data_IF_928488770068
#
_entry.id   IF_928488770068
#
_cell.length_a   1.000
_cell.length_b   1.000
_cell.length_c   1.000
_cell.angle_alpha   90.00
_cell.angle_beta   90.00
_cell.angle_gamma   90.00
#
_symmetry.space_group_name_H-M   'P 1'
#
loop_
_entity.id
_entity.type
_entity.pdbx_description
1 polymer ?
#
# COMPACT_ATOMS: atom_id res chain seq x y z
N UNK A 1 28.16 -46.43 -17.71
CA UNK A 1 26.94 -46.49 -16.37
C UNK A 1 26.78 -45.55 -15.82
N UNK A 2 25.65 -44.33 -16.48
CA UNK A 2 25.46 -43.32 -16.12
C UNK A 2 24.47 -42.95 -14.83
N UNK A 3 24.07 -42.71 -13.89
CA UNK A 3 23.48 -42.49 -13.12
C UNK A 3 22.90 -40.78 -13.04
N UNK A 4 21.63 -40.67 -14.50
CA UNK A 4 20.78 -39.90 -14.08
C UNK A 4 20.20 -39.24 -12.60
N UNK A 5 20.95 -38.18 -11.76
CA UNK A 5 20.49 -37.45 -10.83
C UNK A 5 18.82 -37.10 -11.22
N UNK A 6 17.84 -37.16 -10.39
CA UNK A 6 16.31 -36.76 -10.97
C UNK A 6 16.38 -35.67 -9.95
N UNK A 7 16.05 -34.44 -10.56
CA UNK A 7 15.56 -33.47 -9.40
C UNK A 7 13.86 -33.65 -8.90
N UNK A 8 14.12 -33.83 -7.57
CA UNK A 8 13.50 -33.91 -6.47
C UNK A 8 12.36 -32.57 -6.60
N UNK A 9 11.08 -32.52 -7.17
CA UNK A 9 10.70 -31.32 -7.19
C UNK A 9 9.65 -31.46 -6.08
N UNK A 10 10.54 -30.70 -4.90
CA UNK A 10 9.89 -30.39 -3.28
C UNK A 10 7.95 -29.32 -4.08
N UNK A 11 7.12 -30.37 -3.63
CA UNK A 11 5.82 -29.67 -3.84
C UNK A 11 5.80 -28.67 -2.64
N UNK A 12 5.70 -27.73 -2.33
CA UNK A 12 5.45 -27.01 -1.73
C UNK A 12 3.59 -27.51 -1.39
N UNK A 13 3.37 -28.30 -0.41
CA UNK A 13 2.02 -27.90 0.00
C UNK A 13 2.09 -26.77 0.93
N UNK A 14 1.38 -25.60 0.28
CA UNK A 14 1.28 -24.40 0.75
C UNK A 14 0.08 -25.35 1.73
N UNK A 15 -0.09 -25.53 3.19
CA UNK A 15 -1.14 -25.71 3.77
C UNK A 15 -1.88 -24.49 4.16
N UNK A 16 -3.13 -24.76 3.21
CA UNK A 16 -4.26 -23.81 3.13
C UNK A 16 -5.31 -23.81 4.66
N UNK A 17 -4.55 -24.33 5.66
CA UNK A 17 -5.30 -24.40 7.14
C UNK A 17 -4.74 -23.34 7.90
N UNK A 18 -4.39 -22.00 8.04
CA UNK A 18 -4.16 -20.95 8.74
C UNK A 18 -5.14 -19.86 8.27
N UNK A 19 -6.09 -20.35 7.78
CA UNK A 19 -7.55 -18.92 7.64
C UNK A 19 -9.11 -19.48 8.06
N UNK A 20 -8.68 -19.94 9.13
CA UNK A 20 -10.00 -20.47 10.09
C UNK A 20 -10.05 -18.55 10.72
N UNK A 21 -8.88 -18.02 10.70
CA UNK A 21 -8.89 -16.15 11.50
C UNK A 21 -10.19 -16.12 11.34
N UNK A 22 -11.10 -15.97 12.24
CA UNK A 22 -12.66 -15.47 12.18
C UNK A 22 -12.90 -14.31 11.65
N UNK A 23 -13.39 -14.06 10.53
CA UNK A 23 -14.17 -12.97 9.92
C UNK A 23 -14.62 -11.94 10.77
N UNK A 24 -13.20 -11.75 11.66
CA UNK A 24 -13.90 -10.21 12.47
C UNK A 24 -14.32 -9.01 12.20
N UNK A 25 -15.21 -8.43 12.63
CA UNK A 25 -16.26 -7.67 11.89
C UNK A 25 -15.21 -6.38 11.81
N UNK A 26 -15.17 -5.64 11.51
CA UNK A 26 -14.47 -4.31 10.97
C UNK A 26 -15.14 -3.56 12.03
N UNK A 27 -14.52 -2.75 13.00
CA UNK A 27 -14.64 -2.08 13.86
C UNK A 27 -14.88 -0.41 13.46
N UNK A 28 -15.84 0.11 13.99
CA UNK A 28 -15.90 1.92 13.72
C UNK A 28 -14.33 2.31 13.67
N UNK A 29 -13.72 2.42 14.57
CA UNK A 29 -12.51 2.96 14.95
C UNK A 29 -11.43 2.52 14.03
N UNK A 30 -11.21 0.91 13.34
CA UNK A 30 -10.56 0.77 12.37
C UNK A 30 -11.13 1.14 10.87
N UNK A 31 -12.23 1.82 10.55
CA UNK A 31 -12.64 2.09 9.40
C UNK A 31 -12.57 3.59 9.23
N UNK A 32 -12.29 4.83 10.60
CA UNK A 32 -12.01 5.85 10.58
C UNK A 32 -10.23 6.01 10.11
N UNK A 33 -9.45 4.68 11.01
CA UNK A 33 -8.38 5.29 11.18
C UNK A 33 -7.51 4.07 9.38
N UNK A 34 -8.00 3.76 9.10
CA UNK A 34 -8.02 3.35 7.32
C UNK A 34 -8.25 4.70 6.44
N UNK A 35 -8.83 5.53 6.92
CA UNK A 35 -9.10 7.02 5.57
C UNK A 35 -8.41 7.94 6.93
N UNK A 36 -8.10 8.04 7.75
CA UNK A 36 -6.67 8.96 8.31
C UNK A 36 -5.56 8.60 7.72
N UNK A 37 -5.52 7.31 7.60
CA UNK A 37 -3.88 6.52 7.47
C UNK A 37 -3.74 6.29 5.55
N UNK A 38 -5.03 6.72 4.86
CA UNK A 38 -5.11 6.38 3.70
C UNK A 38 -4.08 7.44 2.87
N UNK A 39 -3.83 7.90 2.79
CA UNK A 39 -3.58 9.21 2.20
C UNK A 39 -1.58 8.89 2.64
N UNK A 40 -1.94 8.58 3.59
CA UNK A 40 0.27 8.30 3.79
C UNK A 40 0.80 7.03 2.99
N UNK A 41 0.13 6.69 2.95
CA UNK A 41 0.32 5.17 2.01
C UNK A 41 0.24 5.21 0.44
N UNK A 42 -0.69 5.89 -0.27
CA UNK A 42 -1.20 5.92 -1.28
C UNK A 42 0.55 6.75 -1.54
N UNK A 43 0.02 6.26 -3.60
CA UNK A 43 1.41 6.47 -4.22
C UNK A 43 0.72 7.56 -5.32
N UNK A 44 1.65 8.13 -5.61
CA UNK A 44 1.26 8.70 -6.84
C UNK A 44 0.25 10.38 -7.23
N UNK A 45 -0.51 9.21 -7.70
CA UNK A 45 -2.00 9.48 -8.21
C UNK A 45 -3.03 9.20 -7.28
N UNK A 46 -2.48 7.55 -6.31
CA UNK A 46 -3.46 7.00 -5.87
C UNK A 46 -3.88 6.21 -6.01
N UNK A 47 -3.26 5.52 -7.18
CA UNK A 47 -3.67 4.59 -8.14
C UNK A 47 -3.13 3.29 -7.41
N UNK A 48 -1.80 3.75 -6.51
CA UNK A 48 -1.16 2.47 -6.05
C UNK A 48 -1.14 2.77 -4.07
N UNK A 49 -1.35 1.72 -4.00
CA UNK A 49 -1.30 2.11 -1.81
C UNK A 49 -0.52 1.06 -1.46
N UNK A 50 0.10 1.00 -0.52
CA UNK A 50 1.09 0.32 0.07
C UNK A 50 0.19 -0.17 1.15
N UNK A 51 -0.42 -1.34 0.96
CA UNK A 51 -1.42 -2.10 1.98
C UNK A 51 -0.98 -2.63 2.76
N UNK A 52 0.45 -3.50 2.37
CA UNK A 52 1.00 -4.50 3.15
C UNK A 52 1.62 -3.58 4.43
N UNK A 53 2.19 -2.74 3.82
CA UNK A 53 3.12 -1.88 4.92
C UNK A 53 1.99 -1.05 5.84
N UNK A 54 0.84 -0.68 5.58
CA UNK A 54 -0.15 0.52 6.00
C UNK A 54 -0.59 -0.69 7.01
N UNK A 55 -0.91 -2.40 7.17
CA UNK A 55 -1.20 -3.02 8.43
C UNK A 55 -0.31 -3.46 8.76
N UNK A 56 1.18 -3.50 8.76
CA UNK A 56 2.49 -3.69 9.11
C UNK A 56 2.21 -2.61 10.10
N UNK A 57 2.76 -1.19 9.94
CA UNK A 57 3.29 0.11 10.41
C UNK A 57 1.72 0.51 11.47
N UNK A 58 0.76 0.21 11.46
CA UNK A 58 -0.59 0.69 12.13
C UNK A 58 -0.68 -0.24 12.69
N UNK A 59 -0.17 -0.54 14.51
CA UNK A 59 -0.77 -1.61 15.71
C UNK A 59 -2.26 -1.85 15.44
N UNK A 60 -3.04 -1.12 15.10
CA UNK A 60 -4.75 -1.59 15.06
C UNK A 60 -5.23 -2.35 14.23
N UNK A 61 -4.10 -2.16 12.97
CA UNK A 61 -4.45 -3.08 12.01
C UNK A 61 -3.61 -4.54 11.85
N UNK A 62 -2.77 -4.79 12.64
CA UNK A 62 -1.56 -5.62 12.84
C UNK A 62 -2.44 -7.25 12.25
N UNK A 63 -3.70 -7.13 12.73
CA UNK A 63 -4.09 -8.30 12.78
C UNK A 63 -5.53 -8.00 10.88
N UNK A 64 -5.01 -7.95 10.29
CA UNK A 64 -5.81 -7.71 8.77
C UNK A 64 -4.57 -7.89 7.75
N UNK A 65 -5.40 -8.66 7.03
CA UNK A 65 -4.22 -8.91 5.71
C UNK A 65 -4.39 -7.85 4.63
N UNK A 66 -3.60 -6.94 4.14
CA UNK A 66 -3.28 -6.62 3.07
C UNK A 66 -4.77 -6.19 2.35
N UNK A 67 -5.31 -7.81 1.92
CA UNK A 67 -6.49 -7.39 0.75
C UNK A 67 -7.69 -7.10 1.53
N UNK A 68 -7.32 -7.78 2.76
CA UNK A 68 -8.80 -7.54 3.59
C UNK A 68 -8.89 -5.77 3.92
N UNK A 69 -7.84 -4.99 3.97
CA UNK A 69 -7.77 -3.46 4.56
C UNK A 69 -8.53 -2.95 2.81
N UNK A 70 -7.64 -3.31 2.03
CA UNK A 70 -8.09 -3.12 0.54
C UNK A 70 -9.45 -3.12 0.55
N UNK A 71 -10.12 -4.06 0.62
CA UNK A 71 -11.62 -4.40 0.35
C UNK A 71 -12.30 -3.68 1.23
N UNK A 72 -11.84 -3.61 2.36
CA UNK A 72 -12.86 -3.06 3.15
C UNK A 72 -13.01 -1.25 3.08
N UNK A 73 -11.82 -0.70 2.44
CA UNK A 73 -11.68 0.67 1.89
C UNK A 73 -12.51 0.69 0.51
N UNK A 74 -12.73 0.42 -0.15
CA UNK A 74 -13.60 -0.12 -1.25
C UNK A 74 -15.02 0.01 -0.96
N UNK A 75 -15.50 -0.92 0.24
CA UNK A 75 -16.29 -1.18 0.60
C UNK A 75 -17.02 0.45 1.20
N UNK A 76 -16.14 1.17 2.31
CA UNK A 76 -16.42 2.55 2.56
C UNK A 76 -16.84 3.34 1.54
N UNK A 77 -15.43 3.51 0.73
CA UNK A 77 -15.71 4.33 -0.01
C UNK A 77 -16.84 3.99 -1.38
N UNK A 78 -17.62 3.13 -1.27
CA UNK A 78 -18.80 2.83 -1.53
C UNK A 78 -18.32 2.47 -3.33
N UNK A 79 -17.02 2.16 -3.71
CA UNK A 79 -16.44 1.82 -4.92
C UNK A 79 -16.79 0.09 -4.98
N UNK A 80 -17.18 -0.59 -3.88
CA UNK A 80 -17.72 -2.15 -3.62
C UNK A 80 -19.21 -1.69 -3.55
N UNK A 81 -19.97 -1.55 -4.66
CA UNK A 81 -21.72 -1.40 -4.33
C UNK A 81 -21.71 -2.80 -4.14
N UNK A 82 -22.42 -3.10 -3.30
CA UNK A 82 -23.11 -4.23 -2.56
C UNK A 82 -23.99 -4.98 -3.93
N UNK A 83 -23.04 -5.76 -5.16
CA UNK A 83 -23.67 -6.45 -5.90
C UNK A 83 -24.74 -7.18 -6.03
N UNK A 84 -24.63 -8.01 -4.16
CA UNK A 84 -25.85 -8.59 -3.90
C UNK A 84 -26.97 -8.67 -3.36
N UNK A 85 -26.97 -7.39 -3.44
CA UNK A 85 -28.63 -7.67 -2.58
C UNK A 85 -29.85 -7.28 -4.13
N UNK A 86 -29.29 -7.72 -4.98
CA UNK A 86 -30.52 -7.99 -6.19
C UNK A 86 -30.88 -9.43 -6.48
N UNK A 87 -30.51 -10.38 -5.52
CA UNK A 87 -31.24 -11.44 -6.05
C UNK A 87 -32.55 -11.85 -5.79
N UNK A 88 -33.12 -10.74 -5.72
CA UNK A 88 -35.12 -11.04 -5.16
C UNK A 88 -35.26 -11.32 -6.91
N UNK A 89 -35.70 -12.64 -7.36
CA UNK A 89 -36.79 -12.96 -7.87
C UNK A 89 -36.95 -12.24 -9.80
N UNK A 90 -36.27 -12.41 -10.18
CA UNK A 90 -36.11 -12.03 -11.71
C UNK A 90 -35.37 -12.94 -12.84
N UNK A 91 -35.19 -14.32 -12.66
CA UNK A 91 -34.51 -15.18 -13.23
C UNK A 91 -35.56 -15.25 -14.77
N UNK A 92 -36.96 -14.64 -14.95
CA UNK A 92 -37.46 -15.19 -15.99
C UNK A 92 -37.50 -14.27 -16.84
N UNK A 93 -36.80 -12.62 -17.02
CA UNK A 93 -36.73 -11.92 -18.08
C UNK A 93 -35.85 -11.51 -18.29
N UNK A 94 -34.83 -12.16 -18.58
CA UNK A 94 -32.74 -11.94 -18.55
C UNK A 94 -32.57 -13.28 -19.78
N UNK A 95 -33.57 -13.76 -20.50
CA UNK A 95 -33.19 -14.65 -21.96
C UNK A 95 -33.10 -13.72 -22.94
N UNK A 96 -34.16 -12.75 -23.59
CA UNK A 96 -34.66 -12.10 -24.40
C UNK A 96 -33.78 -11.44 -24.90
N UNK A 97 -32.71 -10.43 -24.29
CA UNK A 97 -32.32 -9.57 -24.71
C UNK A 97 -30.64 -8.99 -24.53
N UNK A 98 -29.97 -10.32 -24.94
CA UNK A 98 -28.70 -10.94 -24.93
C UNK A 98 -27.80 -10.50 -26.60
N UNK A 99 -28.24 -9.41 -26.93
CA UNK A 99 -27.58 -9.98 -28.71
C UNK A 99 -27.61 -7.89 -28.98
N UNK A 100 -27.54 -7.11 -27.97
CA UNK A 100 -27.26 -5.66 -28.60
C UNK A 100 -25.90 -5.40 -28.04
N UNK A 101 -24.81 -5.25 -28.59
CA UNK A 101 -23.78 -4.47 -28.74
C UNK A 101 -23.22 -3.77 -27.68
N UNK A 102 -22.00 -5.32 -26.97
CA UNK A 102 -21.07 -4.48 -25.86
C UNK A 102 -20.16 -3.39 -26.64
N UNK A 103 -21.15 -2.28 -26.53
CA UNK A 103 -19.90 -0.79 -26.39
C UNK A 103 -20.01 -1.03 -24.69
N UNK A 104 -18.48 -1.26 -24.57
CA UNK A 104 -17.90 -0.81 -22.96
C UNK A 104 -18.07 0.31 -22.89
N UNK A 105 -18.82 1.06 -22.59
CA UNK A 105 -18.52 2.29 -21.64
C UNK A 105 -17.43 2.48 -20.74
N UNK A 106 -16.64 3.22 -21.62
CA UNK A 106 -15.02 3.12 -21.15
C UNK A 106 -14.82 4.11 -19.46
N UNK A 107 -15.83 3.48 -18.80
CA UNK A 107 -15.50 3.96 -17.40
C UNK A 107 -14.06 3.15 -17.15
N UNK A 108 -13.07 3.68 -16.68
CA UNK A 108 -12.26 2.96 -16.29
C UNK A 108 -12.23 1.88 -14.94
N UNK A 109 -12.37 0.72 -14.76
CA UNK A 109 -12.80 -0.79 -14.59
C UNK A 109 -12.11 -0.29 -13.25
N UNK A 110 -13.13 -0.13 -11.78
CA UNK A 110 -13.20 0.04 -10.31
C UNK A 110 -11.87 -0.72 -10.19
N UNK A 111 -12.23 -1.89 -10.87
CA UNK A 111 -10.75 -2.97 -9.96
C UNK A 111 -9.56 -2.14 -10.65
N UNK A 112 -9.13 -1.17 -11.18
CA UNK A 112 -7.90 -0.67 -11.72
C UNK A 112 -7.28 0.25 -10.52
N UNK A 113 -8.35 0.69 -9.62
CA UNK A 113 -7.67 1.48 -8.62
C UNK A 113 -7.49 0.88 -7.40
N UNK A 114 -6.56 1.62 -6.41
CA UNK A 114 -6.07 1.16 -5.50
C UNK A 114 -5.14 -0.29 -5.70
N UNK A 115 -4.51 -0.19 -6.50
CA UNK A 115 -3.83 -1.22 -6.83
C UNK A 115 -2.88 -1.77 -5.44
N UNK A 116 -2.29 -2.85 -4.86
CA UNK A 116 -1.73 -3.12 -4.37
C UNK A 116 -0.17 -3.37 -5.42
N UNK A 117 0.96 -2.83 -5.09
CA UNK A 117 2.04 -3.30 -6.36
C UNK A 117 2.20 -4.47 -5.37
N UNK A 118 3.24 -5.04 -6.40
CA UNK A 118 4.15 -6.33 -6.68
C UNK A 118 4.88 -6.31 -5.03
N UNK A 119 5.29 -7.07 -4.47
CA UNK A 119 6.43 -6.79 -3.07
C UNK A 119 7.45 -7.34 -4.02
N UNK A 120 8.47 -6.29 -3.67
CA UNK A 120 9.92 -6.71 -3.92
C UNK A 120 10.79 -6.92 -2.40
N UNK A 121 11.17 -8.67 -2.11
CA UNK A 121 11.41 -9.34 -0.86
C UNK A 121 13.43 -9.66 -0.99
N UNK A 122 13.58 -9.51 0.23
CA UNK A 122 15.48 -9.50 -0.28
C UNK A 122 16.11 -8.74 -0.79
N UNK A 123 15.73 -7.71 -1.24
CA UNK A 123 15.88 -6.72 -2.27
C UNK A 123 17.49 -5.97 -1.86
N UNK A 124 17.80 -5.94 -2.81
CA UNK A 124 19.09 -4.91 -2.91
C UNK A 124 19.23 -3.71 -3.71
N UNK A 125 19.87 -2.45 -3.46
CA UNK A 125 20.18 -1.55 -4.45
C UNK A 125 22.07 -2.07 -5.10
N UNK A 126 22.07 -2.13 -6.15
CA UNK A 126 23.05 -2.52 -7.12
C UNK A 126 23.32 -0.88 -7.34
N UNK A 127 24.80 -1.30 -7.59
CA UNK A 127 25.92 -0.33 -7.95
C UNK A 127 25.44 0.57 -8.93
N UNK A 128 24.79 0.03 -9.47
CA UNK A 128 24.08 0.66 -11.04
C UNK A 128 22.98 1.55 -11.09
N UNK A 129 22.58 1.29 -9.64
CA UNK A 129 21.12 2.08 -9.25
C UNK A 129 19.81 1.00 -9.75
N UNK A 130 20.20 0.08 -10.16
CA UNK A 130 19.27 -1.53 -10.33
C UNK A 130 18.79 -1.54 -8.75
N UNK A 131 17.64 -2.36 -8.76
CA UNK A 131 17.10 -2.84 -7.80
C UNK A 131 16.84 -4.84 -8.05
N UNK A 132 17.26 -5.73 -7.15
CA UNK A 132 17.60 -6.66 -7.53
C UNK A 132 16.89 -7.76 -6.24
N UNK A 133 15.36 -8.17 -6.50
CA UNK A 133 15.22 -8.91 -5.21
C UNK A 133 14.06 -10.36 -5.52
N UNK A 134 13.86 -10.80 -5.04
CA UNK A 134 12.20 -11.87 -5.28
C UNK A 134 10.85 -11.30 -4.92
N UNK A 135 10.03 -11.22 -6.10
CA UNK A 135 8.72 -10.92 -6.47
C UNK A 135 7.93 -12.00 -6.06
N UNK A 136 6.92 -11.06 -5.15
CA UNK A 136 5.39 -11.84 -4.89
C UNK A 136 4.53 -11.14 -5.41
N UNK A 137 2.95 -11.93 -5.28
CA UNK A 137 2.33 -11.28 -6.12
C UNK A 137 1.88 -10.49 -7.64
N UNK A 138 2.37 -10.63 -8.29
CA UNK A 138 3.28 -10.26 -9.64
C UNK A 138 1.85 -11.22 -10.03
N UNK A 139 0.91 -10.89 -11.64
CA UNK A 139 0.39 -11.75 -12.23
C UNK A 139 1.35 -12.49 -13.45
N UNK A 140 1.10 -13.52 -13.32
CA UNK A 140 1.54 -14.10 -14.51
C UNK A 140 3.22 -14.60 -13.96
N UNK A 141 3.75 -14.47 -13.18
CA UNK A 141 5.19 -14.84 -12.33
C UNK A 141 4.83 -15.45 -10.90
N UNK A 142 5.64 -16.78 -11.06
CA UNK A 142 5.51 -17.37 -9.53
C UNK A 142 6.09 -16.48 -8.09
N UNK A 143 5.24 -16.78 -7.27
CA UNK A 143 6.02 -15.56 -5.91
C UNK A 143 7.76 -16.11 -6.11
N UNK A 144 8.38 -15.44 -4.80
CA UNK A 144 9.72 -15.76 -5.23
C UNK A 144 10.60 -15.72 -6.50
N UNK A 145 10.48 -15.30 -7.44
CA UNK A 145 10.95 -15.19 -8.83
C UNK A 145 11.65 -14.26 -8.60
N UNK A 146 12.90 -14.01 -8.62
CA UNK A 146 14.29 -13.18 -8.77
C UNK A 146 13.94 -12.55 -9.72
N UNK A 147 13.81 -10.25 -9.75
CA UNK A 147 13.85 -9.86 -10.85
C UNK A 147 15.21 -8.51 -10.23
N UNK A 148 15.47 -8.50 -11.52
CA UNK A 148 16.10 -7.15 -11.23
C UNK A 148 16.02 -5.69 -12.16
N UNK A 149 15.35 -4.76 -11.99
CA UNK A 149 14.61 -3.59 -12.37
C UNK A 149 15.45 -2.43 -11.79
N UNK A 150 15.35 -1.64 -13.05
CA UNK A 150 16.37 -0.04 -13.16
C UNK A 150 15.18 1.04 -12.33
N UNK A 151 15.13 1.54 -11.63
CA UNK A 151 14.78 2.10 -11.20
C UNK A 151 14.72 3.77 -11.49
N UNK A 152 13.56 4.41 -11.65
CA UNK A 152 13.50 5.93 -12.43
C UNK A 152 13.02 6.20 -11.23
N UNK A 153 14.09 7.52 -11.00
CA UNK A 153 14.30 8.51 -9.74
C UNK A 153 12.71 9.51 -10.46
N UNK A 154 11.63 9.34 -10.06
CA UNK A 154 10.50 10.87 -10.21
C UNK A 154 11.18 12.12 -9.93
N UNK A 155 11.68 12.11 -8.88
CA UNK A 155 12.07 13.29 -8.27
C UNK A 155 13.16 13.85 -7.48
N UNK A 156 14.38 13.23 -7.64
CA UNK A 156 15.78 13.11 -7.05
C UNK A 156 15.03 13.17 -5.20
N UNK A 157 14.12 12.79 -5.33
CA UNK A 157 13.13 12.28 -3.87
C UNK A 157 13.17 10.38 -4.32
N UNK A 158 14.00 9.78 -3.61
CA UNK A 158 14.16 8.48 -3.54
C UNK A 158 13.19 8.46 -1.91
N UNK A 159 11.97 8.26 -2.26
CA UNK A 159 10.41 8.08 -1.42
C UNK A 159 11.01 7.01 -0.47
N UNK A 160 11.52 7.26 -0.15
CA UNK A 160 12.29 6.65 1.63
C UNK A 160 12.37 5.00 1.72
N UNK A 161 12.77 4.24 1.09
CA UNK A 161 12.94 3.02 0.50
C UNK A 161 11.74 1.88 0.94
N UNK A 162 10.57 2.73 0.33
CA UNK A 162 9.44 2.24 0.20
C UNK A 162 9.07 1.36 -1.23
N UNK A 163 8.81 1.87 -2.22
CA UNK A 163 8.86 1.20 -2.98
C UNK A 163 9.76 1.78 -4.56
N UNK A 164 9.79 0.84 -5.55
CA UNK A 164 10.62 1.29 -6.63
C UNK A 164 9.63 1.36 -7.89
N UNK A 165 9.32 2.23 -8.84
CA UNK A 165 9.01 2.59 -10.20
C UNK A 165 9.80 2.50 -11.08
N UNK A 166 9.70 1.25 -12.27
CA UNK A 166 10.58 1.05 -13.08
C UNK A 166 10.97 2.05 -14.39
N UNK A 167 11.26 1.75 -15.12
CA UNK A 167 11.53 2.14 -16.35
C UNK A 167 10.40 2.15 -17.21
N UNK A 168 9.45 0.93 -17.27
CA UNK A 168 8.68 0.52 -18.39
C UNK A 168 7.28 0.93 -17.38
N UNK A 169 7.42 1.80 -16.10
CA UNK A 169 6.43 2.45 -15.80
C UNK A 169 5.74 1.28 -14.17
N UNK A 170 6.23 0.41 -14.02
CA UNK A 170 5.76 -0.72 -12.76
C UNK A 170 6.08 -0.17 -11.96
N UNK A 171 5.57 -0.56 -10.61
CA UNK A 171 5.72 0.01 -9.91
C UNK A 171 5.38 -0.99 -8.50
N UNK A 172 6.89 -1.49 -7.38
CA UNK A 172 6.94 -2.34 -6.27
C UNK A 172 6.72 -1.72 -5.41
N UNK A 173 6.32 -2.53 -4.20
CA UNK A 173 6.53 -2.28 -2.69
C UNK A 173 7.62 -3.12 -2.28
N UNK A 174 8.65 -2.50 -1.33
CA UNK A 174 10.43 -2.55 -1.44
C UNK A 174 9.92 -3.10 0.35
N UNK A 175 9.95 -4.66 0.29
CA UNK A 175 10.03 -5.39 1.64
C UNK A 175 11.34 -5.50 2.53
N UNK A 176 11.72 -6.40 3.01
CA UNK A 176 12.95 -6.30 3.74
C UNK A 176 13.71 -6.14 2.68
N UNK A 177 14.85 -5.32 2.98
CA UNK A 177 15.96 -5.63 2.57
C UNK A 177 17.07 -6.47 2.87
N UNK A 178 17.69 -6.74 2.22
CA UNK A 178 18.59 -8.09 2.12
C UNK A 178 19.72 -7.81 2.70
N UNK A 179 20.23 -8.47 4.48
CA UNK A 179 20.80 -8.14 5.24
C UNK A 179 21.03 -6.96 6.04
N UNK A 180 19.55 -6.23 6.15
CA UNK A 180 18.83 -5.47 6.78
C UNK A 180 18.70 -6.29 8.59
N UNK A 181 18.93 -7.65 8.39
CA UNK A 181 18.22 -8.05 9.88
C UNK A 181 19.51 -7.73 10.99
N UNK A 182 20.69 -7.95 10.33
CA UNK A 182 22.35 -7.52 10.80
C UNK A 182 22.16 -6.07 11.68
N UNK A 183 21.80 -5.05 10.98
CA UNK A 183 21.72 -3.93 11.82
C UNK A 183 20.55 -3.37 12.61
N UNK A 184 19.16 -3.88 12.38
CA UNK A 184 18.40 -3.85 13.09
C UNK A 184 18.21 -4.05 14.13
N UNK A 185 18.91 -5.19 14.61
CA UNK A 185 19.39 -5.57 16.15
C UNK A 185 19.55 -4.73 16.88
N UNK A 186 20.56 -3.93 16.30
CA UNK A 186 21.10 -2.72 17.04
C UNK A 186 20.03 -1.19 17.23
N UNK A 187 19.32 -1.22 16.78
CA UNK A 187 18.50 0.04 16.30
C UNK A 187 17.31 -0.07 17.18
N UNK A 188 16.52 -1.49 17.56
CA UNK A 188 15.40 -1.83 18.15
C UNK A 188 15.57 -1.59 19.52
N UNK A 189 17.31 -1.24 20.74
CA UNK A 189 16.88 -0.73 21.74
C UNK A 189 17.12 1.11 21.93
N UNK A 190 16.20 1.38 21.13
CA UNK A 190 16.07 3.27 21.35
C UNK A 190 14.52 3.22 22.13
N UNK A 191 14.54 3.01 24.29
CA UNK A 191 13.06 2.95 24.52
C UNK A 191 12.23 4.00 23.74
N UNK A 192 10.97 4.55 23.43
CA UNK A 192 10.51 5.37 23.42
C UNK A 192 9.92 5.63 24.73
N UNK A 193 10.79 6.27 25.50
CA UNK A 193 10.50 6.76 26.64
C UNK A 193 9.40 7.92 26.13
N UNK A 194 7.65 7.26 26.21
CA UNK A 194 6.82 8.36 26.22
C UNK A 194 6.77 8.90 27.78
N UNK A 195 7.85 9.94 28.10
CA UNK A 195 7.56 11.01 29.16
C UNK A 195 5.70 11.53 29.32
N UNK A 196 4.99 10.05 29.85
CA UNK A 196 4.12 10.19 30.35
C UNK A 196 4.38 10.97 31.84
N UNK A 197 4.65 12.06 31.73
CA UNK A 197 4.54 12.16 33.44
C UNK A 197 3.28 13.15 33.23
N UNK A 198 2.56 12.15 33.99
CA UNK A 198 1.27 12.39 34.57
C UNK A 198 1.29 13.50 36.23
N UNK A 199 1.53 14.57 35.63
CA UNK A 199 1.03 15.60 36.61
C UNK A 199 0.71 16.74 36.16
N UNK A 200 -1.22 16.81 36.33
CA UNK A 200 -1.48 18.21 36.42
C UNK A 200 -1.59 18.72 38.03
N UNK A 201 -1.90 19.77 38.55
CA UNK A 201 -2.61 20.92 37.94
C UNK A 201 -2.15 21.99 38.48
N UNK A 202 -2.99 23.33 38.06
CA UNK A 202 -3.25 24.95 38.72
C UNK A 202 -1.97 26.27 38.43
N UNK A 203 -2.55 27.25 37.99
CA UNK A 203 -2.92 28.46 38.05
C UNK A 203 -1.78 29.21 37.92
N UNK A 204 -1.76 30.08 36.52
CA UNK A 204 -0.94 31.31 36.41
C UNK A 204 -2.36 31.95 36.09
N UNK A 205 -3.09 33.02 36.06
CA UNK A 205 -3.69 34.38 36.01
C UNK A 205 -2.82 34.94 34.83
N UNK A 206 -3.37 36.36 33.91
CA UNK A 206 -2.93 37.18 33.61
C UNK A 206 -0.92 37.06 32.98
N UNK A 207 -1.03 37.89 31.98
CA UNK A 207 -1.77 39.30 31.24
C UNK A 207 -1.38 39.50 30.26
N UNK A 208 -2.26 40.34 29.77
CA UNK A 208 -2.65 41.21 28.30
C UNK A 208 -1.09 42.20 28.02
N UNK A 209 -0.93 42.01 26.79
CA UNK A 209 -0.32 42.67 25.77
C UNK A 209 -0.70 42.95 24.41
N UNK A 210 -1.12 43.88 23.70
CA UNK A 210 -1.46 44.03 21.82
C UNK A 210 -0.32 43.91 21.66
N UNK A 211 -0.01 43.08 20.63
CA UNK A 211 1.09 43.98 18.95
C UNK A 211 -0.04 43.76 17.99
N UNK A 212 -0.72 44.83 17.51
CA UNK A 212 -1.17 44.69 15.83
C UNK A 212 0.44 44.95 14.99
N UNK A 213 0.76 44.04 14.35
CA UNK A 213 1.54 43.90 13.15
C UNK A 213 1.36 43.29 12.39
N UNK A 214 0.62 44.40 11.14
CA UNK A 214 0.53 44.17 9.98
C UNK A 214 2.16 44.06 9.12
N UNK A 215 2.41 42.82 8.49
CA UNK A 215 3.54 42.72 7.70
C UNK A 215 2.96 42.16 6.31
N UNK A 216 2.26 42.76 5.38
CA UNK A 216 2.26 42.31 4.34
C UNK A 216 3.59 41.74 3.89
N UNK A 217 3.88 40.84 2.83
CA UNK A 217 4.93 40.76 1.96
C UNK A 217 4.15 39.43 1.48
N UNK A 218 4.33 40.46 0.15
CA UNK A 218 4.00 39.79 -1.34
C UNK A 218 5.17 38.29 -1.74
N UNK A 219 4.91 37.57 -1.73
CA UNK A 219 5.72 36.43 -2.41
C UNK A 219 5.21 36.55 -3.99
N UNK A 220 5.93 37.36 -4.74
CA UNK A 220 5.72 37.10 -6.29
C UNK A 220 6.53 36.02 -7.25
N UNK A 221 5.49 34.80 -7.03
CA UNK A 221 5.72 33.95 -7.82
C UNK A 221 5.86 33.94 -9.05
N UNK A 222 7.29 33.49 -9.74
CA UNK A 222 7.60 33.49 -11.28
C UNK A 222 6.77 32.12 -11.54
N UNK A 223 6.17 31.98 -12.42
CA UNK A 223 6.09 30.81 -13.06
C UNK A 223 6.84 30.68 -14.78
N UNK A 224 7.84 30.20 -14.80
CA UNK A 224 8.73 29.98 -15.72
C UNK A 224 7.39 28.64 -16.77
N UNK A 225 6.99 28.34 -17.15
CA UNK A 225 6.55 27.59 -18.49
C UNK A 225 7.45 27.29 -19.54
N UNK A 226 8.18 26.12 -19.50
CA UNK A 226 9.21 25.81 -20.75
C UNK A 226 8.00 24.67 -21.34
N UNK A 227 7.60 25.37 -22.50
CA UNK A 227 6.78 24.23 -23.58
C UNK A 227 8.29 23.17 -24.44
N UNK A 228 8.12 22.44 -23.89
CA UNK A 228 9.23 21.45 -24.62
C UNK A 228 8.30 20.50 -25.40
#
# INVERSE_FOLDING_TARGET
>A
MDGVATASSVRYRFSEDQHEEADMPWTEFEDWLLQDTFARYAIGSGKHVLWNRMVTEVPELIGRTPQEARRRWLHITGRLTDQRQGGGSGAAAAAAKQRSGSGSSGAPDVETFYLQPPLLHDWEELEDGSFEGSVEGMGGLADGVLVRTRGVDLAGRRVADQYVRTECGAVFELGARRGADDDAATTALAPVASAFAAAAPLLALASAAAVLGATVLTHHVQLEVFVV
#
